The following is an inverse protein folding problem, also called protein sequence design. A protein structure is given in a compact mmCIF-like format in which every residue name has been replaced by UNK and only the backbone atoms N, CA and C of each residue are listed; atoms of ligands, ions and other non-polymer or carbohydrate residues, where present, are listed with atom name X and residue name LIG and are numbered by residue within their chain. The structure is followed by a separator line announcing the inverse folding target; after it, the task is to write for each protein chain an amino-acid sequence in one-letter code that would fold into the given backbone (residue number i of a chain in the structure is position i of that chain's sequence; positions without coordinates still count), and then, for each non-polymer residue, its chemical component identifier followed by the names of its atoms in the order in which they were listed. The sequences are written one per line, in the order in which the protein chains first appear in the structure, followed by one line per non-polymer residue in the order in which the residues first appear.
data_IF_476133509781
#
_entry.id   IF_476133509781
#
_cell.length_a   1.000
_cell.length_b   1.000
_cell.length_c   1.000
_cell.angle_alpha   90.00
_cell.angle_beta   90.00
_cell.angle_gamma   90.00
#
_symmetry.space_group_name_H-M   'P 1'
#
loop_
_entity.id
_entity.type
_entity.pdbx_description
1 polymer ?
#
# COMPACT_ATOMS: atom_id res chain seq x y z
N UNK A 1 -9.71 2.56 -12.12
CA UNK A 1 -8.48 2.64 -12.00
C UNK A 1 -7.93 3.97 -11.67
N UNK A 2 -7.06 4.76 -10.84
CA UNK A 2 -7.08 6.63 -11.51
C UNK A 2 -6.63 6.56 -13.26
N UNK A 3 -7.28 7.64 -13.54
CA UNK A 3 -6.67 7.86 -14.43
C UNK A 3 -5.50 8.56 -14.88
N UNK A 4 -4.19 7.97 -15.92
CA UNK A 4 -3.21 8.20 -16.51
C UNK A 4 -2.98 10.03 -16.10
N UNK A 5 -2.25 10.26 -15.51
CA UNK A 5 -2.13 11.64 -15.62
C UNK A 5 -3.23 12.79 -13.84
N UNK A 6 -3.67 11.95 -13.08
CA UNK A 6 -3.99 12.47 -12.35
C UNK A 6 -2.88 12.99 -11.01
N UNK A 7 -3.51 13.79 -10.87
CA UNK A 7 -2.15 14.77 -9.50
C UNK A 7 -1.92 13.97 -8.31
N UNK A 8 -0.95 14.20 -7.83
CA UNK A 8 -0.70 13.46 -6.62
C UNK A 8 -1.42 13.22 -5.60
N UNK A 9 -2.08 14.48 -5.26
CA UNK A 9 -2.90 15.14 -3.48
C UNK A 9 -4.47 14.39 -4.29
N UNK A 10 -4.77 14.44 -5.55
CA UNK A 10 -6.38 13.79 -5.78
C UNK A 10 -5.87 11.82 -6.16
N UNK A 11 -5.25 11.66 -6.51
CA UNK A 11 -4.82 10.07 -5.83
C UNK A 11 -4.80 9.72 -4.63
N UNK A 12 -3.80 10.49 -3.77
CA UNK A 12 -3.90 10.44 -2.43
C UNK A 12 -5.11 10.06 -1.52
N UNK A 13 -5.81 11.37 -1.90
CA UNK A 13 -7.25 11.95 -1.24
C UNK A 13 -8.20 10.04 -1.70
N UNK A 14 -8.14 10.10 -2.98
CA UNK A 14 -9.02 8.70 -3.79
C UNK A 14 -8.36 7.46 -2.75
N UNK A 15 -7.39 7.20 -2.47
CA UNK A 15 -6.92 5.71 -2.21
C UNK A 15 -7.09 5.86 -1.03
N UNK A 16 -7.26 6.74 0.21
CA UNK A 16 -7.57 7.28 1.36
C UNK A 16 -9.25 6.69 1.42
N UNK A 17 -10.23 7.24 0.73
CA UNK A 17 -11.54 7.33 0.73
C UNK A 17 -11.58 5.83 0.54
N UNK A 18 -11.18 5.15 -0.41
CA UNK A 18 -11.38 4.27 -0.74
C UNK A 18 -10.50 2.93 0.23
N UNK A 19 -9.36 3.09 1.11
CA UNK A 19 -9.14 2.27 2.08
C UNK A 19 -9.77 2.38 3.26
N UNK A 20 -10.76 3.46 3.26
CA UNK A 20 -11.39 3.50 4.81
C UNK A 20 -12.96 2.47 4.69
N UNK A 21 -13.25 2.51 3.23
CA UNK A 21 -13.92 1.27 2.95
C UNK A 21 -13.80 -0.19 2.38
N UNK A 22 -12.68 -0.03 1.90
CA UNK A 22 -12.12 -1.55 1.35
C UNK A 22 -10.64 -1.39 1.22
N UNK A 23 -9.74 -1.76 2.13
CA UNK A 23 -8.46 -1.84 2.73
C UNK A 23 -7.64 -2.28 1.21
N UNK A 24 -8.01 -3.58 0.59
CA UNK A 24 -7.38 -4.40 -0.32
C UNK A 24 -7.44 -3.82 -1.17
N UNK A 25 -8.46 -3.05 -1.95
CA UNK A 25 -8.69 -2.50 -3.27
C UNK A 25 -7.83 -1.28 -3.37
N UNK A 26 -7.84 -0.15 -1.79
CA UNK A 26 -7.26 0.60 -2.03
C UNK A 26 -5.19 0.22 -2.39
N UNK A 27 -4.84 -0.79 -1.50
CA UNK A 27 -3.48 -1.30 -1.87
C UNK A 27 -3.44 -2.13 -3.75
N UNK A 28 -4.35 -2.77 -4.04
CA UNK A 28 -4.07 -2.70 -5.37
C UNK A 28 -4.49 -1.53 -6.14
N UNK A 29 -5.24 -0.66 -6.09
CA UNK A 29 -5.59 0.46 -6.59
C UNK A 29 -3.90 1.70 -6.94
N UNK A 30 -3.52 1.39 -5.64
CA UNK A 30 -2.30 2.25 -5.33
C UNK A 30 -1.21 1.66 -5.84
N UNK A 31 -0.71 0.46 -5.47
CA UNK A 31 0.20 -0.40 -6.45
C UNK A 31 0.69 -0.27 -8.06
N UNK A 32 -0.90 -0.41 -8.45
CA UNK A 32 -1.07 -0.78 -10.08
C UNK A 32 -1.32 0.92 -10.62
N UNK A 33 -1.54 1.91 -10.00
CA UNK A 33 -1.47 3.08 -10.70
C UNK A 33 0.14 3.66 -10.57
N UNK A 34 1.02 3.24 -9.70
CA UNK A 34 2.30 3.67 -9.10
C UNK A 34 3.10 3.01 -10.46
N UNK A 35 2.77 1.58 -10.53
CA UNK A 35 3.43 0.71 -11.68
C UNK A 35 2.54 1.45 -13.09
N UNK A 36 1.65 1.50 -13.09
CA UNK A 36 1.17 2.21 -14.63
C UNK A 36 1.35 3.74 -15.35
N UNK A 37 2.07 4.37 -13.68
CA UNK A 37 3.53 5.76 -13.92
C UNK A 37 4.04 5.86 -14.81
N UNK A 38 4.99 4.54 -14.24
CA UNK A 38 6.21 4.16 -14.07
C UNK A 38 6.49 3.58 -15.76
N UNK A 39 5.53 2.84 -16.45
CA UNK A 39 5.77 2.74 -17.71
C UNK A 39 5.06 3.68 -18.59
N UNK A 40 4.33 4.54 -18.04
CA UNK A 40 3.78 5.39 -19.06
C UNK A 40 4.37 5.69 -20.08
N UNK A 41 5.36 5.81 -19.52
CA UNK A 41 6.71 6.67 -20.61
C UNK A 41 7.83 5.46 -22.02
N UNK A 42 7.29 4.37 -21.76
CA UNK A 42 7.96 3.07 -22.23
C UNK A 42 7.69 3.67 -23.94
N UNK A 43 8.70 3.95 -24.75
CA UNK A 43 8.59 3.69 -26.23
C UNK A 43 8.19 2.43 -26.44
N UNK A 44 8.45 1.59 -25.82
CA UNK A 44 8.25 0.42 -26.74
C UNK A 44 7.77 -1.10 -25.65
N UNK A 45 6.42 0.17 -25.24
CA UNK A 45 5.68 -0.88 -24.22
C UNK A 45 5.25 -1.77 -24.99
N UNK A 46 5.15 -3.55 -24.62
CA UNK A 46 5.36 -4.65 -25.04
C UNK A 46 3.60 -4.91 -25.56
N UNK A 47 2.59 -3.85 -24.86
CA UNK A 47 0.97 -3.84 -24.80
C UNK A 47 0.67 -2.67 -25.83
N UNK A 48 1.42 -1.82 -26.59
CA UNK A 48 1.44 -1.07 -27.43
C UNK A 48 0.20 -1.01 -28.77
N UNK A 49 -0.21 -2.25 -29.02
CA UNK A 49 -1.07 -2.59 -29.85
C UNK A 49 -2.29 -2.97 -29.18
N UNK A 50 -2.77 -3.33 -28.13
CA UNK A 50 -3.77 -4.23 -27.66
C UNK A 50 -4.20 -3.34 -26.09
N UNK A 51 -5.14 -3.90 -25.49
CA UNK A 51 -5.59 -3.57 -24.54
C UNK A 51 -4.94 -3.33 -23.09
N UNK A 52 -5.76 -1.92 -22.37
CA UNK A 52 -4.94 -1.57 -21.17
C UNK A 52 -4.38 -2.91 -20.26
N UNK A 53 -3.07 -3.15 -20.37
CA UNK A 53 -3.13 -3.99 -19.57
C UNK A 53 -2.89 -4.27 -17.66
N UNK A 54 -2.85 -4.54 -17.13
CA UNK A 54 -2.88 -4.37 -15.52
C UNK A 54 -1.45 -4.72 -15.36
N UNK A 55 -0.65 -3.71 -14.92
CA UNK A 55 0.56 -3.13 -14.13
C UNK A 55 0.35 -3.28 -12.82
N UNK A 56 1.34 -4.15 -11.90
CA UNK A 56 1.49 -3.91 -10.79
C UNK A 56 3.37 -3.66 -10.65
N UNK A 57 3.73 -3.17 -8.98
CA UNK A 57 4.93 -2.69 -9.12
C UNK A 57 5.31 -3.61 -7.55
N UNK A 58 6.44 -3.91 -7.20
CA UNK A 58 6.70 -4.37 -5.65
C UNK A 58 8.18 -3.53 -5.82
N UNK A 59 8.62 -2.90 -4.52
CA UNK A 59 9.97 -1.82 -4.38
C UNK A 59 10.75 -2.68 -3.23
N UNK A 60 10.72 -3.99 -2.95
CA UNK A 60 11.25 -4.76 -1.93
C UNK A 60 11.57 -5.81 -2.93
N UNK A 61 12.51 -6.92 -2.43
CA UNK A 61 13.73 -7.40 -2.55
C UNK A 61 14.25 -6.98 -4.05
N UNK A 62 14.97 -7.83 -4.53
CA UNK A 62 15.97 -7.80 -5.59
C UNK A 62 16.16 -9.15 -6.66
N UNK A 63 16.13 -8.60 -7.50
CA UNK A 63 16.64 -9.47 -8.46
C UNK A 63 17.91 -9.28 -9.39
N UNK A 64 18.88 -10.12 -9.47
CA UNK A 64 20.14 -10.00 -10.46
C UNK A 64 19.56 -10.32 -11.69
N UNK A 65 20.16 -8.66 -12.74
CA UNK A 65 20.33 -9.23 -13.91
C UNK A 65 22.21 -9.10 -14.72
N UNK A 66 22.39 -10.38 -14.69
CA UNK A 66 23.81 -11.10 -15.48
C UNK A 66 23.48 -11.46 -16.46
N UNK A 67 24.14 -11.07 -17.59
CA UNK A 67 24.54 -12.25 -18.93
C UNK A 67 23.17 -12.08 -19.55
N UNK A 68 22.21 -10.84 -19.36
CA UNK A 68 21.41 -10.75 -20.02
C UNK A 68 19.99 -12.28 -19.28
N UNK A 69 20.15 -12.40 -17.80
CA UNK A 69 19.37 -13.45 -17.70
C UNK A 69 19.41 -12.83 -15.96
N UNK A 70 17.45 -12.40 -15.91
CA UNK A 70 17.27 -12.09 -14.67
C UNK A 70 16.67 -13.65 -13.71
N UNK A 71 17.35 -13.52 -13.01
CA UNK A 71 17.26 -14.58 -11.22
C UNK A 71 16.60 -13.33 -9.74
N UNK A 72 15.78 -14.29 -9.38
CA UNK A 72 15.00 -12.99 -8.24
C UNK A 72 13.94 -13.33 -7.43
N UNK A 73 13.81 -12.85 -6.12
CA UNK A 73 13.06 -12.93 -5.33
C UNK A 73 12.11 -11.90 -4.82
N UNK A 74 10.85 -11.94 -5.04
CA UNK A 74 10.07 -10.82 -4.48
C UNK A 74 9.26 -10.72 -3.16
N UNK A 75 9.79 -10.75 -1.89
CA UNK A 75 8.62 -11.05 -0.92
C UNK A 75 7.19 -10.61 -0.77
N UNK A 76 7.01 -9.92 -1.46
CA UNK A 76 5.30 -9.18 -0.91
C UNK A 76 5.43 -8.68 -2.42
N UNK A 77 4.35 -8.95 -3.84
CA UNK A 77 3.98 -7.96 -4.59
C UNK A 77 2.32 -8.21 -3.88
N UNK A 78 2.03 -7.02 -4.62
CA UNK A 78 0.63 -6.52 -4.54
C UNK A 78 -0.35 -6.75 -5.87
N UNK A 79 -0.97 -7.82 -5.87
CA UNK A 79 -1.78 -8.15 -6.74
C UNK A 79 -1.10 -8.43 -7.95
N UNK A 80 -0.13 -9.13 -7.55
CA UNK A 80 0.72 -10.42 -8.58
C UNK A 80 -0.25 -11.46 -9.41
N UNK A 81 -1.49 -11.77 -8.34
CA UNK A 81 -2.39 -12.61 -9.44
C UNK A 81 -3.23 -12.07 -10.32
N UNK A 82 -3.31 -11.19 -10.30
CA UNK A 82 -4.70 -10.54 -11.11
C UNK A 82 -3.51 -9.33 -11.93
N UNK A 83 -2.20 -9.27 -12.29
CA UNK A 83 -1.62 -8.00 -12.70
C UNK A 83 -1.23 -9.43 -14.43
N UNK A 84 -1.07 -8.79 -15.60
CA UNK A 84 -0.41 -8.95 -16.61
C UNK A 84 0.83 -8.76 -17.23
N UNK A 85 1.80 -7.76 -15.95
CA UNK A 85 3.03 -7.77 -15.91
C UNK A 85 2.96 -7.02 -14.47
N UNK A 86 4.27 -7.57 -14.49
CA UNK A 86 5.02 -7.28 -13.05
C UNK A 86 6.07 -5.96 -13.23
N UNK A 87 6.26 -5.04 -12.17
CA UNK A 87 7.42 -4.06 -12.46
C UNK A 87 8.14 -4.57 -11.07
N UNK A 88 9.50 -5.00 -11.34
CA UNK A 88 10.47 -5.82 -10.48
C UNK A 88 11.43 -5.18 -10.36
N UNK A 89 11.86 -4.59 -9.24
CA UNK A 89 13.33 -3.80 -9.11
C UNK A 89 14.78 -5.26 -9.03
N UNK A 90 15.50 -4.93 -9.92
CA UNK A 90 16.72 -5.59 -9.94
C UNK A 90 17.92 -5.15 -10.09
N UNK A 91 19.03 -5.14 -10.41
CA UNK A 91 20.46 -5.09 -10.59
C UNK A 91 21.16 -5.24 -11.94
N UNK A 92 21.63 -4.35 -12.47
CA UNK A 92 22.31 -4.87 -13.61
C UNK A 92 23.68 -3.41 -13.46
N UNK A 93 24.72 -3.94 -12.72
CA UNK A 93 25.77 -3.27 -12.43
C UNK A 93 25.36 -1.68 -11.71
N UNK A 94 24.03 -1.31 -11.64
CA UNK A 94 23.29 -0.36 -10.98
C UNK A 94 21.99 -0.68 -10.76
N UNK A 95 21.30 -0.13 -9.87
CA UNK A 95 19.60 -0.47 -9.39
C UNK A 95 19.22 -0.06 -11.13
N UNK A 96 18.25 -0.79 -11.02
CA UNK A 96 16.82 -0.58 -12.26
C UNK A 96 15.94 -1.14 -12.19
N UNK A 97 14.90 -1.04 -13.02
CA UNK A 97 13.11 -1.60 -13.06
C UNK A 97 13.42 -2.85 -14.10
N UNK A 98 12.89 -3.78 -14.15
CA UNK A 98 12.46 -4.60 -14.75
C UNK A 98 10.87 -5.31 -14.42
N UNK A 99 10.28 -5.19 -16.46
CA UNK A 99 9.25 -5.48 -16.66
C UNK A 99 9.19 -7.16 -16.80
N UNK A 100 8.34 -7.38 -16.35
CA UNK A 100 8.29 -9.73 -16.11
C UNK A 100 6.85 -9.82 -16.41
N UNK A 101 6.70 -10.31 -17.61
CA UNK A 101 5.20 -10.49 -18.11
C UNK A 101 4.76 -11.62 -16.86
N UNK A 102 3.56 -12.14 -16.24
CA UNK A 102 2.73 -12.87 -15.39
C UNK A 102 3.40 -14.40 -15.40
N UNK A 103 3.31 -14.43 -17.02
CA UNK A 103 3.41 -16.07 -17.11
C UNK A 103 5.30 -16.75 -17.07
N UNK A 104 5.87 -15.52 -17.33
CA UNK A 104 7.22 -15.50 -16.90
C UNK A 104 7.75 -15.76 -15.24
N UNK A 105 6.93 -15.64 -15.04
CA UNK A 105 7.19 -15.00 -12.80
C UNK A 105 6.55 -16.70 -12.21
N UNK A 106 7.33 -17.22 -11.30
CA UNK A 106 6.00 -17.86 -10.22
C UNK A 106 5.70 -17.10 -9.33
N UNK A 107 4.62 -17.29 -8.78
CA UNK A 107 3.71 -16.64 -8.19
C UNK A 107 2.64 -17.30 -7.35
N UNK A 108 3.61 -16.97 -5.70
CA UNK A 108 3.08 -17.93 -4.80
C UNK A 108 1.88 -16.67 -3.81
N UNK A 109 1.05 -17.31 -3.39
CA UNK A 109 -0.12 -16.98 -2.44
C UNK A 109 0.63 -17.19 -1.14
N UNK A 110 0.78 -16.09 -0.30
CA UNK A 110 1.46 -16.01 0.94
C UNK A 110 0.13 -16.27 1.90
N UNK A 111 -0.02 -17.15 2.55
CA UNK A 111 -1.36 -17.44 3.33
C UNK A 111 -1.32 -17.18 4.64
N UNK A 112 -0.14 -16.63 5.11
CA UNK A 112 0.55 -16.04 6.43
C UNK A 112 -0.50 -14.55 6.89
N UNK A 113 -0.72 -13.93 6.10
CA UNK A 113 -1.24 -12.77 6.51
C UNK A 113 -2.33 -12.67 7.22
N UNK A 114 -2.58 -12.40 8.71
CA UNK A 114 -3.98 -11.83 9.47
C UNK A 114 -4.08 -10.76 9.03
N UNK A 115 -4.56 -10.32 7.69
CA UNK A 115 -5.04 -9.06 7.09
C UNK A 115 -4.82 -8.60 5.75
N UNK A 116 -5.67 -7.92 4.78
CA UNK A 116 -5.53 -7.67 3.57
C UNK A 116 -5.83 -8.82 2.91
N UNK A 117 -6.24 -9.66 2.67
CA UNK A 117 -6.32 -11.53 1.66
C UNK A 117 -6.52 -11.18 0.54
N UNK A 118 -7.61 -9.71 0.52
CA UNK A 118 -8.51 -9.43 -0.64
C UNK A 118 -7.30 -8.88 -1.63
N UNK A 119 -6.11 -8.01 -1.08
CA UNK A 119 -4.77 -7.66 -2.05
C UNK A 119 -3.75 -8.33 -3.00
N UNK A 120 -4.27 -9.35 -2.71
CA UNK A 120 -3.60 -10.76 -3.26
C UNK A 120 -1.90 -10.54 -3.11
N UNK A 121 -0.91 -10.08 -2.00
CA UNK A 121 -0.07 -10.14 -1.64
C UNK A 121 0.95 -11.67 -2.20
N UNK A 122 1.80 -11.53 -2.75
CA UNK A 122 2.33 -12.80 -3.60
C UNK A 122 3.71 -12.64 -3.22
N UNK A 123 3.99 -13.79 -3.05
CA UNK A 123 5.40 -13.83 -3.42
C UNK A 123 5.91 -13.77 -4.71
N UNK A 124 6.90 -13.52 -5.17
CA UNK A 124 7.20 -13.60 -6.84
C UNK A 124 8.75 -14.21 -7.10
N UNK A 125 8.99 -14.94 -7.55
CA UNK A 125 10.22 -15.51 -8.31
C UNK A 125 10.42 -15.85 -9.38
N UNK A 126 11.50 -15.26 -10.02
CA UNK A 126 11.93 -15.25 -11.76
C UNK A 126 13.35 -15.89 -11.80
N UNK A 127 13.68 -17.70 -12.20
CA UNK A 127 14.45 -18.12 -12.57
C UNK A 127 14.86 -17.93 -13.97
N UNK A 128 16.26 -17.38 -14.09
CA UNK A 128 16.88 -17.42 -15.70
C UNK A 128 16.06 -16.98 -16.68
N UNK A 129 15.57 -15.86 -16.18
CA UNK A 129 14.39 -15.43 -17.63
C UNK A 129 15.40 -14.58 -18.82
N UNK A 130 15.50 -14.46 -19.58
CA UNK A 130 15.92 -14.48 -20.98
C UNK A 130 15.97 -12.89 -21.27
N UNK A 131 16.82 -11.77 -21.53
CA UNK A 131 16.54 -10.34 -22.12
C UNK A 131 15.73 -10.30 -23.74
N UNK A 132 15.59 -11.41 -24.04
CA UNK A 132 14.45 -11.47 -25.46
C UNK A 132 12.99 -11.12 -24.63
N UNK A 133 13.00 -11.37 -22.99
CA UNK A 133 11.72 -11.53 -22.67
C UNK A 133 11.62 -10.83 -21.60
N UNK A 134 12.01 -9.31 -21.23
CA UNK A 134 12.49 -8.65 -20.31
C UNK A 134 12.73 -7.73 -21.03
N UNK A 135 11.88 -6.26 -20.31
CA UNK A 135 12.10 -5.33 -20.75
C UNK A 135 12.68 -4.43 -19.54
N UNK A 136 13.75 -4.03 -19.75
CA UNK A 136 14.19 -2.83 -18.83
C UNK A 136 13.54 -1.46 -18.83
N UNK A 137 13.04 -1.14 -17.77
CA UNK A 137 12.46 0.52 -17.72
C UNK A 137 13.61 1.68 -17.17
N UNK A 138 13.94 2.06 -18.35
CA UNK A 138 14.49 3.38 -18.28
C UNK A 138 13.90 4.82 -18.00
N UNK A 139 14.28 5.74 -16.80
CA UNK A 139 13.88 6.56 -16.81
C UNK A 139 13.78 7.12 -15.21
N UNK A 140 13.47 8.35 -14.92
CA UNK A 140 13.29 8.68 -13.35
C UNK A 140 11.73 8.05 -12.67
N UNK A 141 12.64 7.19 -11.99
CA UNK A 141 11.28 6.45 -11.21
C UNK A 141 11.02 7.46 -10.04
N UNK A 142 11.42 8.16 -9.64
CA UNK A 142 11.15 8.90 -8.01
C UNK A 142 10.00 9.20 -7.69
N UNK A 143 9.41 9.93 -9.48
CA UNK A 143 8.13 10.24 -8.92
C UNK A 143 6.59 9.07 -9.00
N UNK A 144 7.33 8.12 -9.61
CA UNK A 144 7.14 6.68 -9.69
C UNK A 144 6.87 6.06 -7.91
N UNK A 145 8.06 6.01 -7.50
CA UNK A 145 8.34 5.75 -6.19
C UNK A 145 7.36 6.49 -5.33
N UNK A 146 7.57 7.69 -4.91
CA UNK A 146 6.92 8.89 -4.23
C UNK A 146 5.31 8.40 -4.66
N UNK A 147 4.80 8.55 -6.15
CA UNK A 147 3.40 7.60 -5.75
C UNK A 147 2.95 6.39 -5.06
N UNK A 148 4.45 5.56 -5.07
CA UNK A 148 3.80 4.50 -4.41
C UNK A 148 3.70 4.26 -2.80
N UNK A 149 4.66 5.42 -2.79
CA UNK A 149 5.01 5.76 -1.31
C UNK A 149 3.69 6.61 -0.85
N UNK A 150 3.22 7.26 -1.00
CA UNK A 150 2.04 7.66 -0.71
C UNK A 150 0.86 6.87 -0.76
N UNK A 151 0.86 6.31 -1.80
CA UNK A 151 -0.39 5.49 -2.09
C UNK A 151 -0.24 4.32 -0.97
N UNK A 152 0.56 3.49 -0.43
CA UNK A 152 0.77 2.60 0.55
C UNK A 152 0.12 3.56 1.78
N UNK A 153 1.09 4.46 2.54
CA UNK A 153 0.64 5.68 3.52
C UNK A 153 -1.18 5.37 3.60
N UNK A 154 -1.14 6.28 2.62
CA UNK A 154 -2.62 6.92 2.33
C UNK A 154 -3.79 5.25 2.24
N UNK A 155 -3.11 4.01 1.84
CA UNK A 155 -4.07 2.55 1.67
C UNK A 155 -4.05 2.54 3.89
N UNK A 156 -2.82 2.55 4.30
CA UNK A 156 -2.82 2.34 6.21
C UNK A 156 -3.34 3.64 6.74
N UNK A 157 -3.63 4.76 6.23
CA UNK A 157 -4.50 5.32 6.89
C UNK A 157 -5.88 5.88 6.46
N UNK A 158 -6.15 5.54 5.39
CA UNK A 158 -7.29 5.23 5.36
C UNK A 158 -7.95 4.38 5.98
N UNK A 159 -7.55 2.97 6.15
CA UNK A 159 -7.57 1.87 6.47
C UNK A 159 -8.43 1.80 8.44
N UNK A 160 -7.09 2.64 8.98
CA UNK A 160 -7.48 2.86 9.83
C UNK A 160 -8.99 3.88 10.85
N UNK A 161 -8.78 4.69 9.43
CA UNK A 161 -10.30 5.76 9.52
C UNK A 161 -11.42 4.92 9.57
N UNK A 162 -11.52 4.03 8.66
CA UNK A 162 -12.25 2.63 8.21
C UNK A 162 -12.55 2.28 9.66
N UNK A 163 -11.62 1.90 10.52
CA UNK A 163 -11.39 1.18 11.62
C UNK A 163 -12.17 1.96 12.83
N UNK A 164 -12.09 3.37 12.93
CA UNK A 164 -12.24 4.51 13.48
C UNK A 164 -13.74 4.39 13.37
N UNK A 165 -14.57 4.61 12.17
CA UNK A 165 -15.94 4.67 12.00
C UNK A 165 -16.43 3.85 12.42
N UNK A 166 -16.45 2.07 12.18
CA UNK A 166 -16.55 0.86 12.32
C UNK A 166 -16.84 1.15 13.56
N UNK A 167 -15.97 1.51 14.52
CA UNK A 167 -15.86 1.29 15.98
C UNK A 167 -17.00 2.45 16.49
N UNK A 168 -17.11 3.60 16.17
CA UNK A 168 -18.05 4.88 16.54
C UNK A 168 -19.39 4.03 16.17
N UNK A 169 -19.79 3.63 14.72
CA UNK A 169 -21.11 2.83 14.31
C UNK A 169 -21.18 1.91 15.50
N UNK A 170 -20.45 1.11 16.06
CA UNK A 170 -21.02 0.20 16.85
C UNK A 170 -21.15 0.62 18.45
N UNK A 171 -20.70 1.16 18.77
CA UNK A 171 -20.82 2.40 20.06
C UNK A 171 -22.07 2.88 19.96
N UNK A 172 -22.27 3.62 18.72
CA UNK A 172 -23.77 4.10 18.70
C UNK A 172 -24.75 3.51 18.63
N UNK A 173 -24.61 2.26 18.14
CA UNK A 173 -25.88 1.46 18.64
C UNK A 173 -26.07 0.53 19.65
N UNK A 174 -25.22 0.10 20.27
CA UNK A 174 -24.74 -0.16 21.62
C UNK A 174 -25.47 0.85 22.83
N UNK A 175 -25.28 2.18 22.23
CA UNK A 175 -26.13 2.97 22.93
C UNK A 175 -27.28 3.62 22.84
N UNK A 176 -27.69 3.31 21.48
CA UNK A 176 -29.45 3.30 21.16
C UNK A 176 -30.21 2.05 21.77
N UNK A 177 -29.51 1.16 22.21
CA UNK A 177 -30.33 -0.56 22.31
C UNK A 177 -30.38 -0.59 23.93
N UNK A 178 -29.05 0.45 24.69
CA UNK A 178 -28.87 -0.14 25.80
C UNK A 178 -29.91 1.35 27.10
N UNK A 179 -31.02 0.72 27.07
CA UNK A 179 -31.86 1.28 27.87
C UNK A 179 -31.09 1.09 29.34
N UNK A 180 -31.07 2.22 30.14
CA UNK A 180 -29.78 2.48 31.35
C UNK A 180 -28.71 1.69 31.64
N UNK A 181 -27.65 0.87 30.89
CA UNK A 181 -26.71 -0.45 31.38
C UNK A 181 -25.87 -0.09 30.53
N UNK A 182 -25.50 0.58 29.13
CA UNK A 182 -24.19 0.85 28.43
C UNK A 182 -23.66 2.01 29.17
N UNK A 183 -23.16 2.79 29.81
CA UNK A 183 -22.48 3.80 30.14
C UNK A 183 -21.33 3.81 29.36
N UNK A 184 -21.25 4.37 28.29
CA UNK A 184 -19.64 4.78 27.68
C UNK A 184 -18.90 5.72 29.05
N UNK A 185 -17.77 5.09 28.89
CA UNK A 185 -17.20 5.98 30.02
C UNK A 185 -16.22 7.16 29.67
N UNK A 186 -16.02 8.57 30.32
CA UNK A 186 -15.44 9.31 29.87
C UNK A 186 -13.66 9.25 29.50
N UNK A 187 -13.37 8.07 29.74
CA UNK A 187 -11.69 7.57 29.60
C UNK A 187 -12.21 6.56 28.13
N UNK A 188 -13.17 6.58 27.68
CA UNK A 188 -13.51 5.65 26.15
C UNK A 188 -13.84 6.36 25.05
N UNK A 189 -14.86 7.72 25.64
CA UNK A 189 -15.01 8.32 25.11
C UNK A 189 -13.57 9.35 24.48
N UNK A 190 -12.73 10.05 25.68
CA UNK A 190 -11.74 10.81 25.26
C UNK A 190 -10.86 9.87 24.18
N UNK A 191 -10.72 8.51 24.82
CA UNK A 191 -10.06 7.67 23.74
C UNK A 191 -10.37 7.61 22.23
N UNK A 192 -11.46 7.75 21.65
CA UNK A 192 -12.20 7.75 20.64
C UNK A 192 -11.70 8.69 19.37
N UNK A 193 -11.88 10.24 20.69
CA UNK A 193 -11.57 11.63 20.12
C UNK A 193 -10.11 11.83 20.20
N UNK A 194 -8.79 11.10 20.76
CA UNK A 194 -8.02 11.61 20.55
C UNK A 194 -7.62 10.18 19.24
N UNK A 195 -8.06 9.25 19.04
CA UNK A 195 -7.65 8.49 18.12
C UNK A 195 -8.21 9.41 16.72
N UNK A 196 -9.33 10.22 16.84
CA UNK A 196 -9.72 10.91 15.78
C UNK A 196 -9.06 11.98 15.07
N UNK A 197 -8.37 12.70 16.31
CA UNK A 197 -7.02 13.62 16.38
C UNK A 197 -6.15 13.22 15.42
N UNK A 198 -5.18 11.85 15.90
CA UNK A 198 -4.25 11.88 15.52
C UNK A 198 -4.47 10.65 13.97
N UNK A 199 -5.76 10.07 13.43
CA UNK A 199 -6.29 9.64 11.77
C UNK A 199 -6.24 11.25 11.36
N UNK A 200 -6.59 12.16 11.46
CA UNK A 200 -6.72 13.69 10.74
C UNK A 200 -5.61 14.15 10.52
N UNK A 201 -4.44 14.14 11.83
CA UNK A 201 -2.97 14.40 11.45
C UNK A 201 -2.75 13.85 10.49
N UNK A 202 -2.51 12.26 10.66
CA UNK A 202 -2.41 11.23 9.58
C UNK A 202 -2.53 11.58 8.12
N UNK A 203 -4.12 12.21 7.73
CA UNK A 203 -4.89 12.28 6.91
C UNK A 203 -3.91 13.63 6.28
N UNK A 204 -3.80 14.39 7.31
CA UNK A 204 -2.84 16.08 6.07
C UNK A 204 -1.40 15.82 6.28
N UNK A 205 -0.61 15.23 7.20
CA UNK A 205 0.71 14.11 6.46
C UNK A 205 0.69 13.78 5.34
N UNK A 206 -0.04 12.55 4.82
CA UNK A 206 -0.48 11.97 3.48
C UNK A 206 -1.09 13.01 2.42
N UNK A 207 -1.83 13.88 2.74
CA UNK A 207 -2.44 14.94 1.48
C UNK A 207 -1.43 15.73 1.43
N UNK A 208 -0.71 16.16 2.20
CA UNK A 208 0.11 17.49 2.14
C UNK A 208 1.17 17.11 2.20
N UNK A 209 2.04 16.63 1.45
CA UNK A 209 3.42 16.04 1.35
C UNK A 209 3.97 17.38 1.41
N UNK A 210 5.78 17.49 2.15
CA UNK A 210 6.38 18.48 2.19
C UNK A 210 6.47 19.60 0.71
N UNK A 211 6.56 20.53 0.89
CA UNK A 211 6.61 21.62 -0.96
C UNK A 211 7.82 21.07 -1.67
N UNK A 212 8.81 20.35 -1.15
CA UNK A 212 10.40 20.13 -1.90
C UNK A 212 9.66 18.46 -2.41
N UNK A 213 8.90 17.98 -3.57
CA UNK A 213 8.81 16.68 -3.83
C UNK A 213 10.24 15.66 -4.60
N UNK A 214 11.28 16.72 -4.07
CA UNK A 214 12.67 16.12 -4.56
C UNK A 214 13.20 15.78 -3.51
N UNK A 215 13.03 15.82 -2.36
CA UNK A 215 13.88 15.17 -0.99
C UNK A 215 12.42 13.94 -0.57
N UNK A 216 12.90 13.05 -1.47
CA UNK A 216 11.87 11.72 -1.10
C UNK A 216 12.32 11.47 0.14
N UNK A 217 13.55 11.74 0.58
CA UNK A 217 13.90 10.58 1.91
C UNK A 217 12.93 11.51 3.03
N UNK A 218 13.08 12.94 3.24
CA UNK A 218 11.77 13.97 4.07
C UNK A 218 10.20 13.00 3.69
N UNK A 219 10.64 13.13 2.29
CA UNK A 219 8.52 12.52 2.22
C UNK A 219 8.77 11.42 2.39
N UNK A 220 9.34 10.33 2.48
CA UNK A 220 9.46 8.83 3.05
C UNK A 220 9.35 8.77 4.83
N UNK A 221 9.93 10.17 5.01
CA UNK A 221 10.12 9.98 6.76
C UNK A 221 8.25 10.24 6.91
N UNK A 222 8.00 11.51 6.81
CA UNK A 222 6.79 11.72 6.63
C UNK A 222 5.19 10.66 6.72
N UNK A 223 5.85 10.13 5.12
CA UNK A 223 5.10 8.67 5.16
C UNK A 223 5.06 7.94 6.40
N UNK A 224 6.18 7.26 7.24
CA UNK A 224 6.51 6.44 8.06
C UNK A 224 5.78 6.62 9.43
N UNK A 225 6.02 8.00 9.38
CA UNK A 225 5.54 8.62 10.67
C UNK A 225 3.79 8.55 10.76
N UNK A 226 3.08 8.77 8.89
CA UNK A 226 1.52 8.89 9.09
C UNK A 226 0.83 7.60 9.54
N UNK A 227 1.66 6.62 8.67
CA UNK A 227 1.84 4.65 9.20
C UNK A 227 1.66 4.71 10.53
N UNK A 228 2.73 5.04 11.12
CA UNK A 228 2.71 4.68 12.77
C UNK A 228 2.08 5.51 13.72
N UNK A 229 1.31 6.48 13.23
CA UNK A 229 0.44 7.54 14.26
C UNK A 229 -1.20 6.39 13.39
N UNK A 230 -1.20 6.38 12.09
CA UNK A 230 -2.35 5.69 11.94
C UNK A 230 -2.97 3.90 12.80
N UNK A 231 -1.20 3.32 12.54
CA UNK A 231 -1.63 2.45 13.58
C UNK A 231 -1.41 2.17 15.12
N UNK A 232 -1.03 2.90 15.42
CA UNK A 232 -1.24 3.00 17.15
C UNK A 232 -2.42 3.61 17.54
N UNK A 233 -3.17 4.72 16.65
CA UNK A 233 -4.38 5.35 16.66
C UNK A 233 -5.67 3.62 16.86
N UNK A 234 -5.19 2.92 15.81
CA UNK A 234 -6.54 2.05 15.70
C UNK A 234 -6.11 0.17 16.70
N UNK A 235 -4.72 0.40 17.55
CA UNK A 235 -4.04 -0.23 17.93
C UNK A 235 -5.16 0.07 19.66
N UNK A 236 -4.79 1.62 19.70
CA UNK A 236 -5.30 1.80 21.28
C UNK A 236 -7.25 1.79 20.94
N UNK A 237 -7.99 1.85 20.02
CA UNK A 237 -9.48 1.59 19.31
C UNK A 237 -9.22 -0.11 19.64
N UNK A 238 -8.46 -0.67 19.76
CA UNK A 238 -9.10 -2.16 19.84
C UNK A 238 -8.94 -2.56 21.16
N UNK A 239 -7.95 -1.63 21.45
CA UNK A 239 -7.85 -2.02 23.15
C UNK A 239 -8.58 -2.07 23.92
N UNK A 240 -9.28 -0.49 23.63
CA UNK A 240 -10.28 -0.26 24.78
C UNK A 240 -12.02 -0.44 23.59
N UNK A 241 -11.71 -1.63 23.31
CA UNK A 241 -12.38 -2.57 22.94
C UNK A 241 -12.89 -3.76 23.07
N UNK A 242 -13.89 -4.22 24.09
CA UNK A 242 -14.69 -5.64 24.00
C UNK A 242 -14.64 -6.59 23.45
N UNK A 243 -14.50 -6.10 22.09
CA UNK A 243 -14.41 -7.03 20.91
C UNK A 243 -12.93 -7.46 20.72
N UNK A 244 -11.87 -6.41 21.08
CA UNK A 244 -10.53 -7.31 20.68
C UNK A 244 -10.22 -8.30 20.22
N UNK A 245 -11.09 -9.98 21.22
CA UNK A 245 -10.74 -10.67 21.03
C UNK A 245 -11.65 -11.89 20.21
N UNK A 246 -12.86 -10.51 19.36
CA UNK A 246 -13.24 -11.84 18.70
C UNK A 246 -12.74 -11.51 16.97
N UNK A 247 -12.22 -12.84 16.68
CA UNK A 247 -11.75 -12.71 15.36
C UNK A 247 -13.00 -12.37 14.16
N UNK A 248 -14.26 -12.85 14.46
CA UNK A 248 -15.12 -12.03 13.94
C UNK A 248 -15.52 -10.77 13.58
N UNK A 249 -15.78 -10.41 14.61
CA UNK A 249 -16.09 -8.58 14.58
C UNK A 249 -15.45 -7.90 13.54
N UNK A 250 -15.85 -6.88 13.02
CA UNK A 250 -15.67 -5.95 11.59
C UNK A 250 -14.27 -5.37 12.22
N UNK A 251 -14.48 -4.87 13.40
CA UNK A 251 -13.39 -3.89 13.73
C UNK A 251 -12.16 -4.98 13.81
N UNK A 252 -12.40 -5.76 14.36
CA UNK A 252 -10.71 -6.66 14.39
C UNK A 252 -10.34 -6.78 13.67
N UNK A 253 -11.20 -7.62 12.21
CA UNK A 253 -10.60 -7.24 10.99
C UNK A 253 -10.54 -6.65 10.42
N UNK A 254 -10.94 -5.35 10.31
CA UNK A 254 -10.15 -4.19 9.92
C UNK A 254 -9.21 -3.94 10.56
N UNK A 255 -8.80 -3.89 11.78
CA UNK A 255 -8.04 -3.44 12.55
C UNK A 255 -6.59 -4.42 11.96
N UNK A 256 -6.81 -6.08 11.53
CA UNK A 256 -5.80 -6.79 10.74
C UNK A 256 -5.01 -6.04 9.51
N UNK A 257 -6.23 -5.64 8.81
CA UNK A 257 -5.66 -4.92 7.99
C UNK A 257 -4.88 -3.84 7.64
N UNK A 258 -5.12 -3.02 9.01
CA UNK A 258 -4.03 -1.90 9.27
C UNK A 258 -2.95 -2.53 9.81
N UNK A 259 -2.78 -3.25 10.58
CA UNK A 259 -1.31 -3.93 10.96
C UNK A 259 -0.55 -4.57 9.69
N UNK A 260 -1.08 -5.82 9.02
CA UNK A 260 -0.44 -6.02 7.89
C UNK A 260 -0.43 -5.00 6.64
N UNK A 261 -1.41 -3.95 6.77
CA UNK A 261 -0.70 -2.79 5.68
C UNK A 261 0.51 -2.26 6.29
N UNK A 262 0.57 -1.64 7.74
CA UNK A 262 1.48 -0.90 8.37
C UNK A 262 3.17 -1.55 7.98
N UNK A 263 2.95 -3.29 8.21
CA UNK A 263 3.73 -4.11 8.24
C UNK A 263 4.46 -4.26 6.36
N UNK A 264 3.43 -3.80 5.35
CA UNK A 264 3.86 -3.73 4.14
C UNK A 264 4.34 -2.65 3.58
N UNK A 265 3.74 -1.54 4.01
CA UNK A 265 4.34 0.28 3.93
C UNK A 265 5.52 0.26 4.41
N UNK A 266 5.98 -0.31 5.45
CA UNK A 266 7.36 -0.11 6.12
C UNK A 266 8.16 -0.61 5.33
N UNK A 267 7.76 -2.16 4.61
CA UNK A 267 8.87 -2.47 3.90
C UNK A 267 9.30 -2.00 2.82
N UNK A 268 7.67 -1.47 2.30
CA UNK A 268 7.87 -0.41 0.93
C UNK A 268 8.81 0.56 0.81
N UNK A 269 8.33 1.34 2.18
CA UNK A 269 9.36 2.26 1.95
C UNK A 269 10.41 2.55 2.54
N UNK A 270 11.05 1.16 3.14
CA UNK A 270 12.61 0.65 3.11
C UNK A 270 12.95 0.26 1.61
N UNK A 271 12.41 -0.33 0.76
CA UNK A 271 12.66 -0.27 -0.94
C UNK A 271 12.90 0.55 -1.77
N UNK A 272 12.45 1.54 -1.12
CA UNK A 272 12.31 3.02 -2.18
C UNK A 272 13.47 3.10 -2.38
N UNK A 273 14.14 3.61 -3.53
CA UNK A 273 15.19 4.07 -3.79
C UNK A 273 16.02 5.38 -2.96
N UNK A 274 17.43 5.64 -2.73
CA UNK A 274 17.38 7.06 -2.06
C UNK A 274 17.81 7.58 -2.85
N UNK A 275 17.80 8.76 -2.48
CA UNK A 275 17.62 10.20 -3.23
C UNK A 275 19.32 10.11 -3.93
N UNK A 276 19.33 10.29 -5.38
CA UNK A 276 20.35 10.78 -6.30
C UNK A 276 21.17 12.56 -5.48
N UNK A 277 21.79 12.00 -5.22
CA UNK A 277 23.12 13.06 -4.94
C UNK A 277 23.48 13.42 -5.87
#
# INVERSE_FOLDING_TARGET
MPSPGMPLAEFVSHVLELAATDSAQAWLTAMSDAASHDVAGMPDAPWASAATPVVTCCYDGHGDLSDGSLTGHWPAVVGAQRADWLLLPARNGASCRVLVAREDAHVDAVDDHAGLGGAGVSRVSVAHLTADRLHVVSGDHATAATRAGAGAAASVVGSAVGVWRRHVEQLRVQLATSYRSAEITDAAAAQVARAASDLDAATLQVTAPPPDERDLAATVRVYRQAVARARSAADHLLEGGRHALDASNPVTQRWRDVDAGSRLAARLLDGLPPPLR
#
